data_IF_961501231715
#
_entry.id   IF_961501231715
#
_cell.length_a   1.000
_cell.length_b   1.000
_cell.length_c   1.000
_cell.angle_alpha   90.00
_cell.angle_beta   90.00
_cell.angle_gamma   90.00
#
_symmetry.space_group_name_H-M   'P 1'
#
loop_
_entity.id
_entity.type
_entity.pdbx_description
1 polymer ?
#
# COMPACT_ATOMS: atom_id res chain seq x y z
N UNK A 1 -14.38 -62.36 18.74
CA UNK A 1 -14.78 -61.05 17.64
C UNK A 1 -13.92 -59.40 18.24
N UNK A 2 -12.96 -59.39 17.39
CA UNK A 2 -12.70 -58.26 17.48
C UNK A 2 -12.50 -57.14 16.29
N UNK A 3 -13.47 -56.20 16.14
CA UNK A 3 -13.26 -55.56 15.30
C UNK A 3 -12.32 -54.38 15.39
N UNK A 4 -11.39 -53.98 14.77
CA UNK A 4 -10.23 -53.22 13.88
C UNK A 4 -11.02 -51.86 13.94
N UNK A 5 -10.59 -50.71 14.26
CA UNK A 5 -11.51 -49.41 13.38
C UNK A 5 -10.29 -48.94 12.79
N UNK A 6 -10.11 -48.94 11.41
CA UNK A 6 -8.94 -47.94 10.76
C UNK A 6 -9.29 -46.61 10.97
N UNK A 7 -8.59 -45.86 11.66
CA UNK A 7 -8.61 -44.15 11.42
C UNK A 7 -7.74 -44.06 9.88
N UNK A 8 -8.44 -43.54 9.04
CA UNK A 8 -7.85 -43.10 8.06
C UNK A 8 -7.38 -41.61 8.39
N UNK A 9 -5.97 -41.16 8.17
CA UNK A 9 -5.39 -39.89 8.29
C UNK A 9 -5.11 -39.69 7.48
N UNK A 10 -6.25 -38.61 6.85
CA UNK A 10 -6.13 -38.03 5.59
C UNK A 10 -5.02 -36.82 5.66
N UNK A 11 -4.04 -37.11 4.94
CA UNK A 11 -3.11 -35.91 4.75
C UNK A 11 -3.37 -35.03 3.88
N UNK A 12 -3.56 -33.63 4.65
CA UNK A 12 -4.23 -32.34 3.45
C UNK A 12 -3.02 -32.17 2.92
N UNK A 13 -2.44 -32.67 1.69
CA UNK A 13 -1.40 -31.96 0.67
C UNK A 13 -2.46 -30.53 0.41
N UNK A 14 -1.35 -29.61 0.90
CA UNK A 14 -1.95 -28.28 0.60
C UNK A 14 -1.73 -28.09 -0.87
N UNK A 15 -2.87 -27.52 -1.80
CA UNK A 15 -2.18 -27.45 -2.93
C UNK A 15 -1.45 -26.47 -3.59
N UNK A 16 -0.52 -26.89 -4.25
CA UNK A 16 0.51 -26.01 -4.32
C UNK A 16 0.13 -24.87 -5.99
N UNK A 17 -1.31 -25.15 -5.72
CA UNK A 17 -2.32 -24.08 -6.78
C UNK A 17 -2.16 -22.99 -6.80
N UNK A 18 -2.07 -22.27 -5.70
CA UNK A 18 -2.04 -20.79 -5.36
C UNK A 18 -1.46 -19.91 -5.85
N UNK A 19 0.12 -19.84 -6.15
CA UNK A 19 1.13 -19.78 -6.74
C UNK A 19 1.09 -19.23 -8.20
N UNK A 20 -0.50 -19.88 -8.84
CA UNK A 20 -0.58 -19.31 -10.40
C UNK A 20 -1.18 -18.29 -10.62
N UNK A 21 -1.98 -17.74 -9.35
CA UNK A 21 -2.85 -17.06 -9.68
C UNK A 21 -3.01 -15.59 -9.61
N UNK A 22 -1.94 -14.70 -9.51
CA UNK A 22 -1.20 -13.56 -9.09
C UNK A 22 -1.00 -13.19 -10.92
N UNK A 23 -1.23 -11.57 -11.91
CA UNK A 23 -1.40 -11.86 -12.84
C UNK A 23 0.52 -12.02 -13.41
N UNK A 24 0.07 -12.55 -14.60
CA UNK A 24 1.48 -12.43 -15.01
C UNK A 24 1.97 -11.47 -16.50
N UNK A 25 2.31 -10.98 -16.90
CA UNK A 25 2.79 -9.75 -18.56
C UNK A 25 3.09 -11.15 -19.03
N UNK A 26 2.30 -11.17 -20.90
CA UNK A 26 3.24 -11.28 -21.77
C UNK A 26 3.89 -10.68 -22.35
N UNK A 27 5.65 -10.56 -22.12
CA UNK A 27 6.59 -10.25 -22.32
C UNK A 27 7.30 -10.94 -23.38
N UNK A 28 8.06 -10.37 -24.45
CA UNK A 28 9.03 -10.68 -25.53
C UNK A 28 10.46 -10.21 -24.65
N UNK A 29 10.58 -9.16 -23.98
CA UNK A 29 11.78 -8.42 -23.06
C UNK A 29 12.89 -9.26 -22.58
N UNK A 30 14.02 -9.13 -22.74
CA UNK A 30 15.02 -10.24 -22.26
C UNK A 30 15.61 -9.21 -21.19
N UNK A 31 15.43 -9.41 -20.30
CA UNK A 31 16.15 -8.31 -19.14
C UNK A 31 17.44 -8.84 -18.74
N UNK A 32 18.32 -7.92 -18.53
CA UNK A 32 19.65 -8.20 -17.87
C UNK A 32 19.91 -9.36 -16.79
N UNK A 33 20.86 -10.29 -16.82
CA UNK A 33 20.84 -11.19 -16.06
C UNK A 33 21.80 -10.58 -14.67
N UNK A 34 21.25 -10.96 -13.22
CA UNK A 34 22.39 -10.60 -12.37
C UNK A 34 23.39 -11.95 -12.41
N UNK A 35 24.08 -11.47 -11.13
CA UNK A 35 25.46 -12.40 -11.05
C UNK A 35 24.63 -13.60 -10.44
N UNK A 36 23.72 -13.90 -10.01
CA UNK A 36 23.19 -15.01 -9.82
C UNK A 36 22.66 -16.12 -11.01
N UNK A 37 22.86 -15.29 -12.35
CA UNK A 37 21.65 -15.78 -13.48
C UNK A 37 20.82 -15.93 -13.67
N UNK A 38 19.53 -15.53 -12.74
CA UNK A 38 18.44 -14.42 -12.64
C UNK A 38 18.02 -13.34 -13.43
N UNK A 39 16.88 -12.98 -13.95
CA UNK A 39 16.42 -11.22 -14.57
C UNK A 39 16.87 -10.44 -13.55
N UNK A 40 17.94 -9.40 -13.97
CA UNK A 40 18.45 -8.55 -12.66
C UNK A 40 16.76 -7.59 -12.03
N UNK A 41 16.24 -7.68 -11.30
CA UNK A 41 15.94 -6.46 -10.33
C UNK A 41 16.90 -5.58 -9.71
N UNK A 42 17.69 -5.44 -9.63
CA UNK A 42 18.79 -4.36 -9.49
C UNK A 42 18.34 -2.95 -9.42
N UNK A 43 18.11 -1.96 -8.86
CA UNK A 43 17.82 -0.75 -8.99
C UNK A 43 17.17 -0.28 -8.12
N UNK A 44 16.53 1.50 -8.30
CA UNK A 44 15.81 2.02 -7.78
C UNK A 44 14.63 2.20 -8.33
N UNK A 45 13.18 2.14 -7.93
CA UNK A 45 11.99 2.21 -8.40
C UNK A 45 11.08 2.54 -7.89
N UNK A 46 9.81 3.27 -8.41
CA UNK A 46 8.67 4.10 -8.14
C UNK A 46 7.13 3.37 -8.72
N UNK A 47 6.06 3.32 -7.84
CA UNK A 47 5.39 3.04 -8.34
C UNK A 47 4.18 3.88 -8.02
N UNK A 48 4.40 5.64 -8.07
CA UNK A 48 3.85 6.59 -7.96
C UNK A 48 2.95 6.85 -9.53
N UNK A 49 1.80 7.09 -9.07
CA UNK A 49 0.93 6.85 -9.46
C UNK A 49 -0.61 7.63 -9.40
N UNK A 50 -1.27 8.08 -9.67
CA UNK A 50 -2.79 8.68 -9.54
C UNK A 50 -4.11 7.67 -9.28
N UNK A 51 -3.67 6.75 -10.06
CA UNK A 51 -4.22 5.70 -9.99
C UNK A 51 -4.27 4.84 -8.52
N UNK A 52 -6.15 4.41 -8.26
CA UNK A 52 -5.59 4.08 -6.47
C UNK A 52 -6.22 2.38 -6.49
N UNK A 53 -5.78 1.51 -5.70
CA UNK A 53 -5.78 0.33 -6.27
C UNK A 53 -7.27 -0.07 -6.18
N UNK A 54 -8.40 0.55 -5.87
CA UNK A 54 -9.68 0.40 -6.13
C UNK A 54 -10.19 0.80 -7.06
N UNK A 55 -11.19 0.67 -7.51
CA UNK A 55 -11.66 1.32 -9.20
C UNK A 55 -12.80 2.55 -8.75
N UNK A 56 -12.92 3.56 -8.63
CA UNK A 56 -13.64 4.42 -8.97
C UNK A 56 -14.94 4.36 -9.39
N UNK A 57 -16.06 3.76 -8.71
CA UNK A 57 -17.66 3.78 -9.41
C UNK A 57 -17.96 3.76 -10.70
N UNK A 58 -17.70 5.24 -11.08
CA UNK A 58 -18.02 6.15 -12.15
C UNK A 58 -17.50 5.89 -13.46
N UNK A 59 -16.27 4.55 -13.04
CA UNK A 59 -15.76 3.64 -14.26
C UNK A 59 -16.03 2.29 -14.48
N UNK A 60 -17.17 2.53 -13.38
CA UNK A 60 -18.07 0.89 -13.25
C UNK A 60 -17.22 -0.29 -13.74
N UNK A 61 -17.40 -1.14 -14.69
CA UNK A 61 -16.46 -2.38 -14.75
C UNK A 61 -15.24 -2.14 -15.16
N UNK A 62 -14.73 -0.62 -16.07
CA UNK A 62 -13.99 -0.58 -17.28
C UNK A 62 -12.43 -0.50 -16.59
N UNK A 63 -11.86 -1.54 -16.98
CA UNK A 63 -10.32 -1.67 -16.83
C UNK A 63 -9.67 -0.44 -17.12
N UNK A 64 -9.48 -0.21 -18.59
CA UNK A 64 -9.08 0.87 -19.20
C UNK A 64 -9.68 2.39 -19.18
N UNK A 65 -8.89 3.31 -19.13
CA UNK A 65 -9.57 4.50 -19.13
C UNK A 65 -9.35 4.98 -20.40
N UNK A 66 -10.55 5.85 -20.86
CA UNK A 66 -10.34 6.07 -22.30
C UNK A 66 -9.55 7.28 -22.38
N UNK A 67 -8.82 7.75 -23.59
CA UNK A 67 -8.35 9.24 -23.76
C UNK A 67 -8.80 10.30 -22.90
N UNK A 68 -10.04 10.55 -23.29
CA UNK A 68 -10.90 11.56 -22.41
C UNK A 68 -10.58 11.66 -21.01
N UNK A 69 -10.95 10.85 -20.65
CA UNK A 69 -10.34 10.49 -19.28
C UNK A 69 -9.06 10.72 -18.71
N UNK A 70 -7.90 9.72 -19.52
CA UNK A 70 -6.60 10.52 -19.39
C UNK A 70 -6.46 11.98 -19.57
N UNK A 71 -6.92 12.56 -20.29
CA UNK A 71 -6.61 13.85 -20.15
C UNK A 71 -7.22 15.07 -19.20
N UNK A 72 -8.02 14.27 -18.59
CA UNK A 72 -9.40 15.31 -17.73
C UNK A 72 -8.59 14.98 -16.46
N UNK A 73 -7.95 13.63 -15.96
CA UNK A 73 -7.55 13.39 -15.00
C UNK A 73 -6.34 13.80 -14.48
N UNK A 74 -5.17 13.50 -15.65
CA UNK A 74 -3.30 14.51 -15.58
C UNK A 74 -3.70 15.54 -16.05
N UNK A 75 -4.52 16.23 -16.50
CA UNK A 75 -4.82 17.66 -16.94
C UNK A 75 -5.24 18.58 -15.87
N UNK A 76 -5.96 17.60 -14.84
CA UNK A 76 -6.35 18.35 -13.64
C UNK A 76 -5.34 18.51 -12.79
N UNK A 77 -4.86 17.10 -12.49
CA UNK A 77 -3.39 16.88 -11.34
C UNK A 77 -2.30 18.06 -11.81
N UNK A 78 -2.11 18.11 -13.54
CA UNK A 78 -1.04 19.28 -13.65
C UNK A 78 -1.28 20.70 -13.41
N UNK A 79 -2.89 20.97 -13.51
CA UNK A 79 -3.36 22.30 -12.89
C UNK A 79 -3.05 22.51 -11.21
N UNK A 80 -2.88 21.16 -10.65
CA UNK A 80 -2.87 21.22 -9.06
C UNK A 80 -1.42 21.86 -8.83
N UNK A 81 -0.75 20.99 -9.45
CA UNK A 81 1.15 20.98 -9.22
C UNK A 81 1.54 22.65 -9.76
N UNK A 82 0.67 22.91 -10.62
CA UNK A 82 1.19 24.10 -11.08
C UNK A 82 0.84 25.31 -10.29
N UNK A 83 -0.51 25.23 -9.89
CA UNK A 83 -1.28 26.26 -8.71
C UNK A 83 -0.29 26.08 -7.50
N UNK A 84 0.38 24.96 -7.03
CA UNK A 84 1.07 24.52 -5.91
C UNK A 84 2.31 25.56 -6.08
N UNK A 85 2.73 25.29 -7.53
CA UNK A 85 4.16 25.75 -7.32
C UNK A 85 4.37 27.43 -7.39
N UNK A 86 3.13 27.93 -7.66
CA UNK A 86 2.87 28.98 -7.54
C UNK A 86 3.33 30.08 -6.21
N UNK A 87 4.08 31.08 -6.10
CA UNK A 87 4.52 31.58 -4.50
C UNK A 87 3.31 32.23 -3.67
N UNK A 88 3.40 31.68 -2.66
CA UNK A 88 2.30 31.79 -1.59
C UNK A 88 2.72 33.39 -1.37
N UNK A 89 1.62 34.30 -1.29
CA UNK A 89 1.68 35.39 -0.63
C UNK A 89 2.14 35.17 0.38
N UNK A 90 3.07 35.96 1.33
CA UNK A 90 4.05 36.04 2.73
C UNK A 90 2.48 36.36 3.86
N UNK A 91 1.58 37.19 3.31
CA UNK A 91 0.45 37.60 4.59
C UNK A 91 -0.99 37.21 4.09
N UNK A 92 -0.41 36.20 3.33
CA UNK A 92 -1.85 34.93 3.51
C UNK A 92 -2.44 34.01 4.76
N UNK A 93 -3.52 34.06 4.50
CA UNK A 93 -3.54 33.11 5.75
C UNK A 93 -4.17 31.73 5.39
N UNK A 94 -4.33 30.64 6.21
CA UNK A 94 -4.69 29.30 5.52
C UNK A 94 -6.05 29.80 5.04
N UNK A 95 -6.92 30.19 5.88
CA UNK A 95 -8.10 30.65 5.20
C UNK A 95 -8.44 30.98 3.34
N UNK A 96 -7.18 31.66 3.52
CA UNK A 96 -7.06 32.56 1.66
C UNK A 96 -6.32 31.48 0.75
N UNK A 97 -6.18 30.30 1.44
CA UNK A 97 -5.37 29.40 0.08
C UNK A 97 -6.26 29.01 -0.79
N UNK A 98 -6.33 28.92 -2.33
CA UNK A 98 -7.07 28.65 -3.17
C UNK A 98 -7.37 27.22 -3.49
N UNK A 99 -6.53 26.64 -3.04
CA UNK A 99 -6.80 24.67 -3.13
C UNK A 99 -6.67 23.74 -2.02
N UNK A 100 -7.37 23.12 -1.74
CA UNK A 100 -7.40 21.72 -0.64
C UNK A 100 -6.13 21.54 -0.90
N UNK A 101 -5.42 21.10 0.41
CA UNK A 101 -3.89 21.56 0.13
C UNK A 101 -3.33 20.13 -0.11
N UNK A 102 -3.20 20.22 -1.52
CA UNK A 102 -2.30 18.72 -2.08
C UNK A 102 -2.72 17.11 -1.58
N UNK A 103 -3.54 17.23 -0.49
CA UNK A 103 -4.27 15.46 -0.33
C UNK A 103 -4.10 16.10 1.26
N UNK A 104 -3.44 16.82 1.20
CA UNK A 104 -3.08 17.23 3.06
C UNK A 104 -4.89 17.25 3.76
N UNK A 105 -5.36 16.87 5.04
CA UNK A 105 -6.69 17.52 5.27
C UNK A 105 -6.33 17.65 6.73
N UNK A 106 -6.96 19.07 7.10
CA UNK A 106 -6.92 19.74 8.82
C UNK A 106 -6.91 21.21 8.58
N UNK A 107 -6.53 21.91 9.71
CA UNK A 107 -6.54 23.15 9.91
C UNK A 107 -5.64 24.06 9.21
N UNK A 108 -4.63 23.36 8.78
CA UNK A 108 -3.08 24.17 8.21
C UNK A 108 -2.60 23.28 7.10
N UNK A 109 -3.33 22.59 6.58
CA UNK A 109 -3.15 21.90 5.44
C UNK A 109 -2.45 20.77 5.52
N UNK A 110 -1.64 20.61 6.45
CA UNK A 110 -0.43 19.39 6.74
C UNK A 110 0.58 19.79 6.08
N UNK A 111 0.63 19.89 4.85
CA UNK A 111 1.97 19.75 4.01
C UNK A 111 1.55 20.73 2.83
N UNK A 112 2.82 21.80 2.92
CA UNK A 112 2.96 22.19 1.35
C UNK A 112 2.85 21.34 0.31
N UNK A 113 2.58 21.58 -1.18
CA UNK A 113 2.13 20.84 -2.23
C UNK A 113 3.49 20.09 -2.45
N UNK A 114 5.02 21.12 -2.58
CA UNK A 114 6.20 20.58 -2.71
C UNK A 114 6.62 19.17 -2.29
N UNK A 115 5.77 19.10 -0.91
CA UNK A 115 6.46 17.84 -0.06
C UNK A 115 5.80 16.33 -0.14
N UNK A 116 4.60 16.48 -1.04
CA UNK A 116 3.77 15.92 -1.83
C UNK A 116 3.85 15.43 -3.00
N UNK A 117 4.01 13.61 -3.44
CA UNK A 117 3.98 13.43 -4.39
C UNK A 117 3.02 12.28 -4.83
N UNK A 118 1.61 12.69 -5.54
CA UNK A 118 0.69 11.57 -5.41
C UNK A 118 0.76 11.09 -6.82
N UNK A 119 1.83 11.49 -7.69
CA UNK A 119 2.02 11.02 -9.07
C UNK A 119 1.68 11.75 -9.91
N UNK A 120 2.48 12.19 -11.48
CA UNK A 120 1.76 12.77 -12.16
C UNK A 120 1.09 12.74 -13.34
N UNK A 121 0.80 11.02 -13.93
CA UNK A 121 0.32 10.53 -14.66
C UNK A 121 -0.57 9.32 -13.94
N UNK A 122 -1.80 8.51 -14.57
CA UNK A 122 -2.25 7.33 -13.96
C UNK A 122 -1.32 6.38 -14.81
N UNK A 123 -1.41 4.99 -13.92
CA UNK A 123 -0.78 3.73 -13.89
C UNK A 123 -1.00 3.49 -15.13
N UNK A 124 -0.19 2.71 -15.83
CA UNK A 124 0.01 1.99 -17.24
C UNK A 124 0.35 0.62 -17.12
N UNK A 125 -0.23 -0.09 -17.46
CA UNK A 125 -0.02 -1.77 -17.48
C UNK A 125 0.45 -1.92 -19.02
N UNK A 126 1.54 -2.91 -19.95
CA UNK A 126 1.68 -2.79 -21.29
C UNK A 126 1.14 -1.57 -22.00
N UNK A 127 1.13 -0.23 -21.37
CA UNK A 127 0.57 1.33 -22.29
C UNK A 127 -0.55 1.09 -21.67
N UNK A 128 -1.34 0.00 -21.08
CA UNK A 128 -2.86 0.59 -21.14
C UNK A 128 -3.34 1.28 -20.01
N UNK A 129 -4.00 2.42 -19.86
CA UNK A 129 -4.11 3.29 -18.67
C UNK A 129 -5.07 2.43 -17.72
N UNK A 130 -4.96 2.55 -16.87
CA UNK A 130 -5.70 2.14 -15.79
C UNK A 130 -6.55 2.21 -15.00
N UNK A 131 -7.89 1.98 -14.46
CA UNK A 131 -8.90 2.68 -13.90
C UNK A 131 -8.86 2.30 -12.40
N UNK A 132 -7.99 1.95 -12.10
CA UNK A 132 -7.67 0.91 -10.30
C UNK A 132 -7.07 -0.15 -10.62
N UNK A 133 -5.90 -0.81 -9.82
CA UNK A 133 -5.00 -1.70 -9.79
C UNK A 133 -5.90 -3.44 -9.45
N UNK A 134 -6.59 -3.27 -8.97
CA UNK A 134 -7.79 -4.35 -9.18
C UNK A 134 -8.01 -5.24 -10.04
N UNK A 135 -7.80 -6.43 -10.73
CA UNK A 135 -7.77 -6.95 -11.79
C UNK A 135 -8.86 -7.92 -11.91
N UNK A 136 -8.80 -8.90 -10.84
CA UNK A 136 -9.36 -10.07 -10.32
C UNK A 136 -10.98 -10.21 -10.18
N UNK A 137 -11.60 -8.51 -10.09
CA UNK A 137 -13.27 -8.76 -9.22
C UNK A 137 -13.62 -7.72 -10.49
N UNK A 138 -15.09 -7.77 -10.95
CA UNK A 138 -15.75 -7.23 -12.31
C UNK A 138 -15.33 -5.57 -12.10
N UNK A 139 -15.88 -4.91 -10.75
CA UNK A 139 -15.99 -3.55 -10.11
C UNK A 139 -14.79 -3.47 -9.62
N UNK A 140 -13.92 -4.41 -10.00
CA UNK A 140 -12.39 -3.71 -8.97
C UNK A 140 -12.11 -3.28 -7.90
N UNK A 141 -13.14 -3.92 -7.28
CA UNK A 141 -13.28 -3.43 -5.90
C UNK A 141 -12.59 -5.09 -4.78
N UNK A 142 -12.16 -4.99 -3.58
CA UNK A 142 -11.91 -5.62 -2.62
C UNK A 142 -12.97 -6.58 -2.36
N UNK A 143 -13.37 -7.62 -2.28
CA UNK A 143 -14.33 -8.68 -2.33
C UNK A 143 -14.50 -8.36 -0.72
N UNK A 144 -14.93 -7.93 -0.29
CA UNK A 144 -15.13 -8.05 1.84
C UNK A 144 -16.58 -8.75 1.46
N UNK A 145 -16.37 -9.98 2.75
CA UNK A 145 -17.16 -10.36 3.59
C UNK A 145 -18.11 -9.17 3.78
N UNK A 146 -19.44 -10.01 4.19
CA UNK A 146 -20.56 -8.95 4.18
C UNK A 146 -20.85 -9.01 5.67
N UNK A 147 -20.20 -9.70 6.76
CA UNK A 147 -20.00 -10.10 8.03
C UNK A 147 -18.56 -9.55 8.96
N UNK A 148 -18.28 -8.61 7.97
CA UNK A 148 -16.87 -8.12 8.90
C UNK A 148 -16.61 -6.46 8.70
N UNK A 149 -16.81 -5.99 9.32
CA UNK A 149 -16.45 -4.53 9.41
C UNK A 149 -15.07 -4.14 9.56
N UNK A 150 -14.29 -3.38 8.63
CA UNK A 150 -13.33 -3.07 9.03
C UNK A 150 -13.46 -1.22 9.21
N UNK A 151 -12.04 -1.15 10.70
CA UNK A 151 -12.21 -0.34 11.32
C UNK A 151 -11.46 0.75 9.81
N UNK A 152 -12.03 2.06 9.78
CA UNK A 152 -11.01 2.86 9.35
C UNK A 152 -9.60 3.19 9.49
N UNK A 153 -9.64 3.23 10.77
CA UNK A 153 -9.16 3.77 11.68
C UNK A 153 -7.48 2.62 12.08
N UNK A 154 -7.46 0.97 11.35
CA UNK A 154 -6.83 0.09 11.59
C UNK A 154 -7.36 -0.72 12.70
N UNK A 155 -6.36 -1.08 13.85
CA UNK A 155 -6.73 -2.28 14.66
C UNK A 155 -7.44 -1.88 15.71
N UNK A 156 -8.80 -2.60 16.27
CA UNK A 156 -9.45 -1.90 17.28
C UNK A 156 -8.16 -1.96 18.68
N UNK A 157 -9.17 -1.02 19.38
CA UNK A 157 -8.03 -1.16 20.42
C UNK A 157 -8.79 -1.40 21.97
N UNK A 158 -8.17 -2.54 22.59
CA UNK A 158 -8.87 -3.02 23.54
C UNK A 158 -9.79 -1.93 24.30
N UNK A 159 -11.32 -2.69 24.98
CA UNK A 159 -12.20 -1.49 25.98
C UNK A 159 -11.21 -0.36 26.81
N UNK A 160 -11.94 0.40 26.91
CA UNK A 160 -11.31 1.30 27.81
C UNK A 160 -9.66 1.97 27.34
N UNK A 161 -9.40 1.90 26.20
CA UNK A 161 -8.20 1.98 25.35
C UNK A 161 -8.78 3.33 24.32
N UNK A 162 -7.82 4.90 24.88
CA UNK A 162 -8.61 5.75 23.70
C UNK A 162 -6.58 5.78 23.19
N UNK A 163 -7.06 6.06 21.40
CA UNK A 163 -5.87 6.56 20.17
C UNK A 163 -4.98 7.11 21.08
N UNK A 164 -5.29 8.19 22.05
CA UNK A 164 -4.10 9.00 22.62
C UNK A 164 -3.58 8.89 24.03
N UNK A 165 -3.96 7.84 24.41
CA UNK A 165 -3.73 7.23 25.80
C UNK A 165 -2.46 6.56 25.85
N UNK A 166 -1.82 5.83 25.11
CA UNK A 166 -1.01 5.46 25.25
C UNK A 166 0.15 5.67 23.81
N UNK A 167 1.51 5.92 23.87
CA UNK A 167 2.34 5.24 22.45
C UNK A 167 1.85 4.22 21.73
N UNK A 168 1.89 3.50 21.95
CA UNK A 168 1.29 2.07 21.69
C UNK A 168 -0.42 2.03 21.06
N UNK A 169 -0.66 3.00 21.56
CA UNK A 169 -2.07 2.84 20.78
C UNK A 169 -1.99 3.68 19.62
N UNK A 170 -0.85 4.44 19.15
CA UNK A 170 -1.33 5.25 17.69
C UNK A 170 -0.73 3.85 16.63
N UNK A 171 -1.02 4.31 15.82
CA UNK A 171 -0.81 3.51 14.29
C UNK A 171 0.98 3.10 14.07
N UNK A 172 1.25 2.25 13.65
CA UNK A 172 2.88 1.90 13.70
C UNK A 172 3.48 2.94 12.78
N UNK A 173 3.06 3.47 11.43
CA UNK A 173 3.22 4.69 10.91
C UNK A 173 3.90 6.02 11.76
N UNK A 174 2.90 6.27 12.97
CA UNK A 174 2.87 7.61 13.41
C UNK A 174 4.47 7.12 15.03
N UNK A 175 4.32 5.81 15.09
CA UNK A 175 5.74 5.28 15.85
C UNK A 175 6.95 5.30 15.32
N UNK A 176 6.57 5.26 13.67
CA UNK A 176 8.06 5.61 12.78
C UNK A 176 8.12 3.67 13.01
N UNK A 177 7.45 2.76 13.26
CA UNK A 177 7.73 1.30 12.95
C UNK A 177 7.50 0.78 12.10
N UNK A 178 6.99 0.98 10.78
CA UNK A 178 6.44 0.72 9.82
C UNK A 178 6.02 2.04 8.88
N UNK A 179 6.38 2.25 7.22
CA UNK A 179 5.77 3.26 6.58
C UNK A 179 4.40 3.18 6.72
N UNK A 180 4.16 3.97 6.33
CA UNK A 180 2.32 5.03 6.10
C UNK A 180 1.72 4.34 5.50
N UNK A 181 -0.10 3.50 5.33
CA UNK A 181 -0.82 2.62 5.10
C UNK A 181 0.04 1.83 4.88
N UNK A 182 0.06 0.86 3.21
CA UNK A 182 0.93 -0.06 2.92
C UNK A 182 1.73 -0.09 2.06
N UNK A 183 2.61 1.03 1.64
CA UNK A 183 3.41 1.25 0.80
C UNK A 183 4.56 0.00 0.57
N UNK A 184 5.31 -0.24 1.85
CA UNK A 184 6.10 -1.20 2.48
C UNK A 184 5.39 -2.72 2.19
N UNK A 185 4.42 -2.82 1.62
CA UNK A 185 3.58 -4.22 1.92
C UNK A 185 3.69 -5.23 2.31
N UNK A 186 3.62 -6.53 1.76
CA UNK A 186 2.55 -7.01 0.69
C UNK A 186 1.25 -6.11 0.88
N UNK A 187 -0.02 -5.84 0.28
CA UNK A 187 0.24 -5.36 -1.33
C UNK A 187 1.13 -4.22 -1.13
N UNK A 188 2.71 -3.87 -1.95
CA UNK A 188 3.03 -2.40 -2.29
C UNK A 188 1.93 -1.47 -2.82
N UNK A 189 1.40 -0.62 -2.40
CA UNK A 189 0.32 0.42 -2.63
C UNK A 189 0.78 1.63 -2.40
N UNK A 190 1.11 2.93 -3.44
CA UNK A 190 1.41 4.31 -4.04
C UNK A 190 0.78 4.75 -2.15
N UNK A 191 1.30 6.07 -1.86
CA UNK A 191 1.13 6.45 -0.50
C UNK A 191 0.85 7.98 -1.55
N UNK A 192 1.29 9.37 -0.42
CA UNK A 192 1.26 10.33 -0.48
C UNK A 192 2.22 11.18 -1.05
N UNK A 193 3.76 10.16 -0.67
CA UNK A 193 5.09 10.68 -1.18
C UNK A 193 5.62 9.66 -0.89
N UNK A 194 6.88 9.43 -1.23
CA UNK A 194 8.47 8.56 -1.00
C UNK A 194 7.72 7.12 -1.44
N UNK A 195 7.31 6.99 -2.63
CA UNK A 195 6.74 5.50 -3.34
C UNK A 195 8.16 5.41 -3.86
N UNK A 196 9.30 4.90 -3.25
CA UNK A 196 10.66 4.73 -4.24
C UNK A 196 10.91 3.32 -2.98
N UNK A 197 11.68 2.46 -4.02
CA UNK A 197 11.48 1.14 -3.68
C UNK A 197 13.30 0.99 -3.94
N UNK A 198 14.28 0.34 -3.59
CA UNK A 198 15.55 -0.25 -3.97
C UNK A 198 15.74 -2.08 -3.75
N UNK A 199 15.68 -2.05 -5.10
CA UNK A 199 16.28 -3.63 -5.06
C UNK A 199 17.28 -4.31 -5.31
N UNK A 200 17.68 -4.71 -4.02
CA UNK A 200 19.30 -5.37 -4.10
C UNK A 200 19.26 -7.11 -3.94
N UNK A 201 19.82 -7.67 -5.19
CA UNK A 201 19.73 -8.86 -5.43
C UNK A 201 20.94 -9.53 -5.26
N UNK A 202 20.73 -10.69 -4.12
CA UNK A 202 21.78 -11.95 -4.06
C UNK A 202 21.49 -12.95 -4.35
N UNK A 203 22.49 -14.27 -4.72
CA UNK A 203 22.25 -15.31 -4.54
C UNK A 203 20.99 -15.76 -3.80
N UNK A 204 20.95 -15.64 -2.63
CA UNK A 204 20.23 -16.23 -1.53
C UNK A 204 18.79 -15.34 -0.81
N UNK A 205 18.79 -14.56 -1.77
CA UNK A 205 18.03 -13.25 -0.91
C UNK A 205 17.88 -11.89 -2.23
N UNK A 206 16.58 -11.30 -1.97
CA UNK A 206 15.98 -10.57 -2.81
C UNK A 206 16.05 -9.20 -1.60
N UNK A 207 16.73 -8.01 -1.44
CA UNK A 207 16.22 -7.38 -0.06
C UNK A 207 15.32 -6.28 -1.07
N UNK A 208 14.24 -5.52 -0.62
CA UNK A 208 13.51 -4.57 -0.91
C UNK A 208 13.21 -3.60 0.20
N UNK A 209 13.99 -2.90 -0.09
CA UNK A 209 14.33 -1.50 0.95
C UNK A 209 12.85 -0.24 0.50
N UNK A 210 12.62 -0.04 1.32
CA UNK A 210 11.16 1.56 0.91
C UNK A 210 11.88 2.33 1.62
N UNK A 211 11.40 3.89 1.19
CA UNK A 211 11.63 4.71 1.52
C UNK A 211 11.74 5.77 2.58
N UNK A 212 10.06 5.31 2.33
CA UNK A 212 9.45 5.84 3.48
C UNK A 212 9.39 4.59 4.34
N UNK A 213 9.98 5.43 6.05
CA UNK A 213 10.72 5.18 7.14
C UNK A 213 11.34 3.98 7.31
N UNK A 214 12.01 3.89 5.83
CA UNK A 214 13.14 2.70 6.05
C UNK A 214 12.92 1.28 6.10
N UNK A 215 11.71 0.61 6.10
CA UNK A 215 11.46 -0.53 5.94
C UNK A 215 12.36 -1.34 5.01
N UNK A 216 12.94 -2.73 5.15
CA UNK A 216 13.69 -3.90 4.70
C UNK A 216 12.47 -4.82 4.74
N UNK A 217 12.41 -5.25 3.95
CA UNK A 217 11.72 -6.91 3.43
C UNK A 217 12.41 -7.58 2.46
N UNK A 218 13.17 -8.65 3.50
CA UNK A 218 13.91 -9.69 2.88
C UNK A 218 13.11 -11.13 2.49
N UNK A 219 13.62 -10.65 1.11
CA UNK A 219 12.44 -12.01 0.62
C UNK A 219 13.84 -12.71 0.42
N UNK A 220 13.90 -14.25 1.16
CA UNK A 220 14.86 -15.26 1.18
C UNK A 220 14.62 -16.37 0.09
N UNK A 221 15.38 -16.65 -0.67
CA UNK A 221 15.22 -17.45 -1.79
C UNK A 221 14.92 -19.11 -1.90
N UNK A 222 14.10 -19.82 -2.36
CA UNK A 222 13.95 -21.32 -2.36
C UNK A 222 14.39 -21.63 -0.51
N UNK A 223 14.02 -20.68 0.60
CA UNK A 223 13.62 -21.14 1.39
C UNK A 223 12.23 -21.78 1.68
N UNK A 224 12.22 -22.36 3.07
CA UNK A 224 10.91 -22.31 3.99
C UNK A 224 10.21 -21.19 4.69
N UNK A 225 9.39 -21.18 5.04
CA UNK A 225 8.37 -20.38 5.45
C UNK A 225 9.13 -20.61 7.04
N UNK A 226 9.25 -19.92 8.14
CA UNK A 226 9.40 -19.93 9.50
C UNK A 226 7.91 -20.74 10.01
N UNK A 227 8.71 -21.56 11.03
CA UNK A 227 7.78 -22.79 12.26
C UNK A 227 7.85 -21.90 13.71
N UNK A 228 8.53 -20.85 13.87
CA UNK A 228 9.31 -20.37 15.16
C UNK A 228 8.09 -19.78 16.10
N UNK A 229 6.89 -19.08 15.28
CA UNK A 229 5.86 -18.95 15.86
C UNK A 229 6.17 -16.81 15.62
N UNK A 230 7.26 -16.89 15.35
CA UNK A 230 7.10 -14.99 14.93
C UNK A 230 7.23 -14.45 13.70
N UNK A 231 6.63 -13.47 14.05
CA UNK A 231 5.79 -12.47 13.34
C UNK A 231 5.88 -11.56 12.87
N UNK A 232 7.02 -11.53 11.73
CA UNK A 232 7.91 -10.37 11.51
C UNK A 232 6.48 -9.26 11.44
N UNK A 233 7.14 -7.58 11.72
CA UNK A 233 6.54 -6.54 11.12
C UNK A 233 5.75 -6.44 9.33
N UNK A 234 6.54 -7.17 8.44
CA UNK A 234 5.85 -7.17 6.69
C UNK A 234 5.80 -8.30 6.74
N UNK A 235 5.55 -9.53 7.86
CA UNK A 235 5.34 -11.31 7.48
C UNK A 235 6.96 -11.35 6.87
N UNK A 236 6.56 -12.94 7.18
CA UNK A 236 7.57 -13.98 6.45
C UNK A 236 7.48 -14.24 5.09
N UNK A 237 8.93 -14.13 4.35
CA UNK A 237 8.57 -13.59 2.83
C UNK A 237 9.25 -14.61 2.47
N UNK A 238 9.15 -15.51 1.51
CA UNK A 238 10.24 -16.34 0.53
C UNK A 238 9.65 -16.41 -0.62
N UNK A 239 11.29 -16.56 -1.76
CA UNK A 239 10.23 -16.51 -3.08
C UNK A 239 11.22 -17.31 -3.97
N UNK A 240 11.35 -17.78 -4.99
CA UNK A 240 11.61 -18.62 -6.22
C UNK A 240 11.38 -17.64 -7.31
N UNK A 241 12.64 -18.46 -8.63
CA UNK A 241 12.13 -17.90 -10.06
C UNK A 241 11.41 -18.75 -10.64
N UNK A 242 10.35 -18.25 -11.42
CA UNK A 242 9.73 -18.73 -12.58
C UNK A 242 10.26 -17.83 -13.84
N UNK A 243 11.43 -18.64 -14.30
CA UNK A 243 11.46 -18.03 -15.31
C UNK A 243 12.40 -16.28 -15.34
N UNK A 244 11.79 -15.67 -15.91
CA UNK A 244 12.40 -14.03 -15.35
C UNK A 244 12.01 -13.37 -14.63
N UNK A 245 10.99 -14.46 -13.67
CA UNK A 245 9.74 -13.86 -12.97
C UNK A 245 9.99 -13.87 -11.61
N UNK A 246 10.66 -13.00 -10.55
CA UNK A 246 10.46 -13.49 -9.37
C UNK A 246 9.27 -13.46 -8.86
N UNK A 247 8.86 -14.61 -7.87
CA UNK A 247 7.58 -15.00 -7.41
C UNK A 247 8.11 -14.98 -5.87
N UNK A 248 6.74 -14.17 -4.96
CA UNK A 248 7.24 -14.18 -3.72
C UNK A 248 6.13 -14.71 -2.89
N UNK A 249 5.71 -15.79 -1.71
CA UNK A 249 4.86 -15.60 -1.05
C UNK A 249 5.11 -15.08 0.32
N UNK A 250 4.07 -14.21 1.33
CA UNK A 250 4.29 -13.37 2.38
C UNK A 250 3.51 -14.32 2.87
N UNK A 251 3.86 -14.53 4.54
CA UNK A 251 2.41 -15.30 5.07
C UNK A 251 2.80 -14.52 7.13
N UNK A 252 2.50 -15.15 7.76
CA UNK A 252 3.19 -15.14 9.05
C UNK A 252 2.78 -13.52 9.69
N UNK A 253 1.99 -12.62 8.85
CA UNK A 253 1.78 -10.84 9.25
C UNK A 253 1.86 -10.68 10.76
N UNK A 254 2.23 -9.67 11.27
CA UNK A 254 2.70 -9.17 12.38
C UNK A 254 1.01 -8.47 12.78
N UNK A 255 0.30 -8.66 13.50
CA UNK A 255 -1.18 -8.47 14.14
C UNK A 255 -1.49 -7.12 13.84
N UNK A 256 -0.46 -5.99 14.25
CA UNK A 256 -0.76 -4.65 14.01
C UNK A 256 -0.49 -4.18 12.37
N UNK A 257 0.08 -4.85 11.75
CA UNK A 257 0.14 -4.86 9.86
C UNK A 257 -1.19 -5.22 9.67
N UNK A 258 -2.66 -4.30 9.30
CA UNK A 258 -3.30 -4.81 8.40
C UNK A 258 -3.50 -3.99 7.32
N UNK A 259 -4.29 -5.32 6.66
CA UNK A 259 -4.22 -4.89 5.22
C UNK A 259 -5.89 -5.14 4.73
N UNK A 260 -6.12 -3.87 4.67
CA UNK A 260 -8.11 -4.30 4.57
C UNK A 260 -8.67 -5.00 5.30
N UNK A 261 -8.75 -5.12 6.70
CA UNK A 261 -9.05 -5.94 7.98
C UNK A 261 -8.43 -6.91 7.95
N UNK A 262 -7.56 -7.52 6.90
CA UNK A 262 -6.65 -8.57 6.98
C UNK A 262 -4.82 -8.57 7.41
N UNK A 263 -4.78 -9.70 8.39
CA UNK A 263 -3.16 -9.78 9.14
C UNK A 263 -2.93 -11.09 9.33
N UNK A 264 -3.32 -11.56 10.33
CA UNK A 264 -2.61 -12.88 10.85
C UNK A 264 -2.63 -14.15 9.87
N UNK A 265 -4.03 -13.80 9.43
CA UNK A 265 -4.32 -14.52 8.58
C UNK A 265 -4.02 -14.61 7.05
N UNK A 266 -3.50 -13.64 6.70
CA UNK A 266 -3.32 -12.87 4.92
C UNK A 266 -2.18 -13.85 4.51
N UNK A 267 -2.51 -14.20 3.70
CA UNK A 267 -1.48 -14.58 2.48
C UNK A 267 -1.15 -14.01 1.30
N UNK A 268 0.03 -13.33 1.38
CA UNK A 268 -0.14 -12.91 -0.34
C UNK A 268 0.89 -13.32 -1.26
N UNK A 269 0.36 -13.77 -2.19
CA UNK A 269 1.70 -13.79 -3.67
C UNK A 269 2.03 -12.65 -4.37
N UNK A 270 3.03 -12.05 -4.63
CA UNK A 270 3.73 -11.40 -5.94
C UNK A 270 4.43 -11.54 -6.42
N UNK A 271 4.50 -11.08 -7.80
CA UNK A 271 5.25 -11.32 -8.73
C UNK A 271 5.79 -10.20 -9.22
N UNK A 272 7.10 -10.23 -9.53
CA UNK A 272 8.27 -9.14 -10.01
C UNK A 272 8.80 -9.82 -10.92
N UNK A 273 8.08 -9.11 -12.17
CA UNK A 273 8.74 -9.61 -14.06
C UNK A 273 9.02 -8.72 -14.63
N UNK A 274 10.55 -8.10 -14.57
CA UNK A 274 10.78 -7.07 -16.30
C UNK A 274 10.57 -7.53 -17.04
N UNK A 275 9.33 -6.06 -17.99
CA UNK A 275 8.76 -5.84 -18.80
C UNK A 275 9.47 -5.06 -20.00
N UNK A 276 10.34 -4.08 -19.11
CA UNK A 276 11.19 -3.25 -20.56
C UNK A 276 12.62 -2.74 -19.37
N UNK A 277 13.21 -1.81 -20.20
CA UNK A 277 14.53 -1.10 -19.32
C UNK A 277 14.12 -0.46 -18.11
N UNK A 278 13.00 -0.23 -18.20
CA UNK A 278 13.03 0.87 -17.53
C UNK A 278 11.24 0.53 -16.70
N UNK A 279 10.85 -0.27 -16.42
CA UNK A 279 9.46 -1.25 -16.72
C UNK A 279 9.61 -2.90 -15.94
N UNK A 280 9.14 -2.54 -14.56
CA UNK A 280 8.66 -3.79 -13.88
C UNK A 280 7.78 -4.11 -13.15
N UNK A 281 6.90 -5.03 -14.07
CA UNK A 281 5.30 -5.40 -13.81
C UNK A 281 4.97 -6.08 -12.47
N UNK A 282 4.43 -5.45 -11.83
CA UNK A 282 4.14 -6.56 -10.38
C UNK A 282 2.50 -6.84 -10.27
N UNK A 283 2.57 -8.07 -10.39
CA UNK A 283 0.96 -8.55 -10.13
C UNK A 283 1.30 -9.18 -8.66
N UNK A 284 -0.20 -8.84 -8.00
CA UNK A 284 -0.70 -9.62 -6.81
C UNK A 284 -1.39 -10.22 -6.74
N UNK A 285 -1.39 -11.32 -5.47
CA UNK A 285 -2.88 -12.18 -4.92
C UNK A 285 -2.84 -11.84 -3.82
N UNK A 286 -4.39 -12.09 -3.37
CA UNK A 286 -4.26 -11.84 -1.48
C UNK A 286 -5.34 -12.38 -1.55
N UNK A 287 -5.14 -13.57 -0.33
CA UNK A 287 -6.02 -14.49 0.42
C UNK A 287 -6.30 -14.20 2.27
N UNK A 288 -7.51 -14.17 2.43
CA UNK A 288 -8.11 -14.46 3.78
C UNK A 288 -8.80 -14.83 3.82
N UNK A 289 -9.45 -16.11 3.74
CA UNK A 289 -10.82 -16.62 4.10
C UNK A 289 -11.55 -15.80 5.29
N UNK A 290 -10.90 -15.12 6.42
CA UNK A 290 -11.56 -14.75 7.17
C UNK A 290 -12.06 -13.74 7.48
N UNK A 291 -11.62 -12.45 6.19
CA UNK A 291 -12.03 -11.03 5.38
C UNK A 291 -12.62 -10.67 4.79
N UNK A 292 -12.21 -11.94 3.68
CA UNK A 292 -12.62 -11.77 1.97
C UNK A 292 -13.42 -12.75 1.76
N UNK A 293 -14.57 -12.66 0.41
CA UNK A 293 -15.16 -13.46 0.51
C UNK A 293 -14.82 -14.75 -0.77
N UNK A 294 -13.56 -14.03 -1.35
CA UNK A 294 -12.54 -14.84 -1.89
C UNK A 294 -11.56 -14.08 -2.37
N UNK A 295 -10.59 -15.30 -2.62
CA UNK A 295 -9.28 -14.43 -3.30
C UNK A 295 -9.07 -13.58 -4.24
N UNK A 296 -8.13 -12.22 -4.30
CA UNK A 296 -8.48 -11.24 -4.99
C UNK A 296 -7.05 -10.83 -5.43
N UNK A 297 -6.52 -10.03 -6.74
CA UNK A 297 -5.51 -9.64 -7.07
C UNK A 297 -5.54 -8.66 -7.86
N UNK A 298 -4.22 -8.09 -8.69
CA UNK A 298 -4.30 -7.11 -9.33
C UNK A 298 -3.14 -6.99 -9.93
N UNK A 299 -2.76 -5.48 -10.64
CA UNK A 299 -1.34 -5.13 -10.91
C UNK A 299 -1.04 -3.90 -11.56
N UNK A 300 0.27 -3.45 -11.08
CA UNK A 300 0.47 -2.64 -11.93
C UNK A 300 1.87 -2.49 -12.25
N UNK A 301 2.54 -1.41 -12.84
CA UNK A 301 4.04 -1.27 -13.33
C UNK A 301 5.13 -0.01 -12.61
N UNK A 302 6.11 -0.95 -11.80
CA UNK A 302 7.16 -0.03 -11.51
C UNK A 302 7.65 0.62 -12.48
N UNK A 303 8.07 2.03 -12.32
CA UNK A 303 8.97 2.54 -13.08
C UNK A 303 10.44 3.08 -12.76
N UNK A 304 11.59 2.67 -13.52
CA UNK A 304 13.19 2.77 -12.85
C UNK A 304 13.20 4.20 -12.79
N UNK A 305 13.29 4.79 -11.34
CA UNK A 305 14.08 5.97 -11.49
C UNK A 305 15.52 6.43 -11.32
N UNK A 306 16.27 7.32 -11.60
CA UNK A 306 17.99 7.33 -11.42
C UNK A 306 17.87 7.87 -10.04
N UNK A 307 19.38 7.81 -9.09
CA UNK A 307 19.48 8.72 -8.34
C UNK A 307 19.95 7.49 -7.17
N UNK A 308 19.84 7.71 -6.10
CA UNK A 308 20.37 6.90 -4.70
C UNK A 308 18.98 7.04 -4.30
N UNK A 309 18.31 6.12 -2.93
CA UNK A 309 17.43 6.61 -2.17
C UNK A 309 18.16 6.79 -1.09
N UNK A 310 17.78 7.82 0.05
CA UNK A 310 18.16 9.09 0.79
C UNK A 310 17.44 8.25 1.54
N UNK A 311 17.71 8.84 3.02
CA UNK A 311 17.29 8.39 4.07
C UNK A 311 15.96 9.07 4.70
N UNK A 312 14.79 8.56 5.48
CA UNK A 312 13.77 9.24 5.64
C UNK A 312 13.93 9.06 7.17
N UNK A 313 14.31 9.96 7.86
CA UNK A 313 14.74 9.80 9.29
C UNK A 313 13.36 10.57 9.89
N UNK A 314 12.32 9.37 9.61
CA UNK A 314 11.62 9.65 10.65
C UNK A 314 11.42 9.94 12.25
N UNK A 315 11.71 9.75 13.14
CA UNK A 315 12.71 10.06 14.45
C UNK A 315 13.04 11.44 14.64
N UNK A 316 14.29 11.49 13.30
CA UNK A 316 14.50 12.99 13.85
C UNK A 316 14.11 14.07 13.78
N UNK A 317 14.02 14.71 14.88
CA UNK A 317 13.01 16.21 15.19
C UNK A 317 11.66 16.20 14.90
N UNK A 318 11.48 14.52 15.53
CA UNK A 318 9.70 13.93 15.40
C UNK A 318 9.23 14.17 17.06
N UNK A 319 8.68 15.32 17.17
CA UNK A 319 7.87 16.26 18.17
C UNK A 319 6.51 15.72 18.01
N UNK A 320 6.27 14.82 16.80
CA UNK A 320 4.40 14.79 16.84
C UNK A 320 3.66 13.69 17.76
N UNK A 321 4.23 12.67 18.20
CA UNK A 321 3.83 11.90 19.00
C UNK A 321 3.54 12.60 20.29
N UNK A 322 4.61 13.39 20.79
CA UNK A 322 4.98 13.79 22.17
C UNK A 322 3.91 14.74 22.70
N UNK A 323 3.69 15.63 21.03
CA UNK A 323 2.49 16.51 21.40
C UNK A 323 1.42 16.26 21.48
N UNK A 324 1.02 15.23 20.25
CA UNK A 324 -0.30 14.52 20.35
C UNK A 324 -0.34 14.00 22.04
N UNK A 325 0.20 13.25 22.22
CA UNK A 325 -0.06 13.01 24.04
C UNK A 325 -0.19 13.66 24.88
N UNK A 326 0.74 15.13 25.12
CA UNK A 326 0.77 16.23 25.91
C UNK A 326 -1.11 16.90 25.58
N UNK A 327 -1.48 16.77 23.68
CA UNK A 327 -2.40 17.56 24.01
C UNK A 327 -3.51 16.56 24.45
N UNK A 328 -3.88 15.67 23.71
CA UNK A 328 -4.87 14.74 24.55
C UNK A 328 -4.27 14.84 26.65
N UNK A 329 -3.42 14.82 26.94
CA UNK A 329 -3.83 15.24 28.64
C UNK A 329 -3.94 16.47 28.84
N UNK A 330 -3.93 17.60 27.90
CA UNK A 330 -4.78 18.93 28.23
C UNK A 330 -6.08 18.71 28.29
N UNK A 331 -6.66 18.00 26.86
CA UNK A 331 -7.96 18.08 26.61
C UNK A 331 -8.57 17.41 27.85
N UNK A 332 -8.14 16.21 28.53
CA UNK A 332 -8.52 15.46 29.61
C UNK A 332 -8.53 16.47 30.94
N UNK A 333 -7.34 17.41 31.38
CA UNK A 333 -7.64 18.27 31.97
C UNK A 333 -8.51 19.65 32.11
N UNK A 334 -8.74 19.75 31.12
CA UNK A 334 -9.69 21.38 30.65
C UNK A 334 -11.57 20.44 30.93
N UNK A 335 -11.30 19.50 30.36
CA UNK A 335 -12.36 19.16 30.21
C UNK A 335 -13.10 19.55 28.94
N UNK A 336 -12.01 20.21 28.07
CA UNK A 336 -12.84 20.68 26.95
C UNK A 336 -12.37 19.86 25.77
N UNK A 337 -12.49 19.25 24.93
CA UNK A 337 -12.20 18.38 23.90
C UNK A 337 -11.75 19.35 22.39
N UNK A 338 -10.76 19.36 22.21
CA UNK A 338 -10.86 19.96 20.93
C UNK A 338 -11.69 19.94 19.95
N UNK A 339 -12.20 20.78 19.18
CA UNK A 339 -13.71 20.90 18.02
C UNK A 339 -13.19 20.11 16.93
N UNK A 340 -14.15 18.97 15.76
CA UNK A 340 -13.57 18.29 15.55
C UNK A 340 -13.10 19.39 13.99
N UNK A 341 -12.31 18.31 13.19
CA UNK A 341 -11.57 19.20 12.42
C UNK A 341 -12.42 19.48 11.02
N UNK A 342 -12.36 20.63 10.14
CA UNK A 342 -13.62 20.20 8.97
C UNK A 342 -13.17 19.49 8.02
N UNK A 343 -12.33 18.42 8.40
CA UNK A 343 -12.42 17.10 8.05
C UNK A 343 -13.19 16.05 8.27
N UNK A 344 -13.34 16.05 10.08
CA UNK A 344 -14.46 15.40 11.04
C UNK A 344 -15.87 15.47 10.87
N UNK A 345 -16.27 16.86 10.17
CA UNK A 345 -17.16 17.60 10.03
C UNK A 345 -17.61 17.05 8.04
N UNK A 346 -16.83 17.69 7.18
CA UNK A 346 -16.77 16.90 5.95
C UNK A 346 -16.73 15.83 5.40
N UNK A 347 -16.25 14.54 6.33
CA UNK A 347 -16.17 13.17 6.40
C UNK A 347 -18.05 12.58 7.11
N UNK A 348 -18.53 13.29 7.98
CA UNK A 348 -19.45 13.59 8.44
C UNK A 348 -20.41 13.91 7.51
N UNK A 349 -21.05 14.48 6.80
CA UNK A 349 -21.18 15.07 5.38
C UNK A 349 -20.98 15.26 4.15
N UNK A 350 -20.29 14.18 4.24
CA UNK A 350 -19.78 13.50 2.65
C UNK A 350 -20.19 12.40 2.25
N UNK A 351 -21.72 11.80 2.97
CA UNK A 351 -22.55 10.98 2.38
C UNK A 351 -23.45 12.09 1.46
N UNK A 352 -23.21 13.17 1.39
CA UNK A 352 -24.10 14.07 0.22
C UNK A 352 -23.60 15.22 -0.80
N UNK A 353 -22.20 15.22 -0.25
CA UNK A 353 -21.84 16.56 -1.07
C UNK A 353 -20.77 15.64 -2.78
N UNK A 354 -20.64 13.99 -3.00
CA UNK A 354 -20.13 13.67 -4.03
C UNK A 354 -21.04 13.95 -5.04
N UNK A 355 -22.34 14.10 -5.07
CA UNK A 355 -23.00 13.92 -5.99
C UNK A 355 -23.27 15.31 -6.98
N UNK A 356 -22.96 16.63 -6.48
CA UNK A 356 -23.02 17.92 -7.13
C UNK A 356 -21.50 18.12 -7.64
N UNK A 357 -21.31 18.21 -8.95
CA UNK A 357 -19.92 18.56 -9.00
C UNK A 357 -19.48 17.96 -11.13
N UNK A 358 -20.70 18.30 -12.17
CA UNK A 358 -20.47 18.68 -13.38
C UNK A 358 -19.56 18.41 -14.15
#
# INVERSE_FOLDING_TARGET
MLRAIFAAVALIAAPAAAADQAPRPVTTYKAPRAGDGHASLEGVWTNSSMTRLERNPRFGKDLALTEADVARIEGRNRKLIELGDKPTDPNAKVTDLPADCSGGRGVDCNYNAAWTDPGSTVMRVAGQPRSGYITSTPDGRVPMRKDIEVSPFGRRLPPGLEINDNPESRSPGERCLLSFGNSSGPVMVPGLYNNTYQFVQTKDAVAILVEMVHDVRIVRLNAKHRTDGVRPWLGDSIGWWEGDTLVVETTAYHPQQIFRGASENLKVTERFTPVGPERMHYGFWVEDPTVFSQPWGGEYEFSRISGQLYEYACHEGNYGLANILSGAREEERSGVKTAPTNVDQRAAQGGEEEEEGN
#
